data_IF_187817618834
#
_entry.id   IF_187817618834
#
_cell.length_a   1.000
_cell.length_b   1.000
_cell.length_c   1.000
_cell.angle_alpha   90.00
_cell.angle_beta   90.00
_cell.angle_gamma   90.00
#
_symmetry.space_group_name_H-M   'P 1'
#
loop_
_entity.id
_entity.type
_entity.pdbx_description
1 polymer ?
#
# COMPACT_ATOMS: atom_id res chain seq x y z
N UNK A 1 14.58 -11.95 -17.34
CA UNK A 1 15.42 -12.97 -16.81
C UNK A 1 13.43 -13.17 -16.05
N UNK A 2 12.70 -14.10 -16.18
CA UNK A 2 12.00 -14.55 -15.00
C UNK A 2 12.47 -14.31 -13.22
N UNK A 3 11.51 -13.64 -12.32
CA UNK A 3 12.29 -13.03 -10.99
C UNK A 3 12.32 -14.59 -10.36
N UNK A 4 13.28 -14.90 -9.92
CA UNK A 4 13.52 -15.93 -8.82
C UNK A 4 13.78 -15.94 -7.76
N UNK A 5 12.50 -16.85 -6.78
CA UNK A 5 12.83 -16.96 -5.30
C UNK A 5 11.29 -16.47 -4.81
N UNK A 6 10.15 -16.53 -5.86
CA UNK A 6 8.99 -16.14 -6.29
C UNK A 6 8.44 -17.65 -5.97
N UNK A 7 8.18 -18.57 -6.92
CA UNK A 7 7.63 -19.82 -7.36
C UNK A 7 6.99 -20.50 -5.92
N UNK A 8 6.13 -20.86 -5.41
CA UNK A 8 5.60 -21.70 -4.58
C UNK A 8 5.89 -20.99 -3.00
N UNK A 9 6.03 -19.57 -3.09
CA UNK A 9 6.03 -18.62 -1.80
C UNK A 9 4.88 -18.74 -1.75
N UNK A 10 4.09 -18.13 -0.60
CA UNK A 10 3.16 -17.91 -0.38
C UNK A 10 2.91 -15.85 0.11
N UNK A 11 2.06 -15.83 -0.46
CA UNK A 11 1.56 -13.69 -0.04
C UNK A 11 0.76 -13.77 0.61
N UNK A 12 0.74 -12.58 1.52
CA UNK A 12 -0.72 -11.78 2.04
C UNK A 12 -0.90 -10.93 1.48
N UNK A 13 -2.09 -10.43 0.84
CA UNK A 13 -1.89 -9.28 0.02
C UNK A 13 -3.34 -7.88 0.47
N UNK A 14 -3.16 -6.99 1.38
CA UNK A 14 -4.25 -6.27 1.70
C UNK A 14 -5.14 -5.23 0.85
N UNK A 15 -6.16 -4.71 0.75
CA UNK A 15 -6.77 -3.84 0.05
C UNK A 15 -6.71 -4.76 -1.84
N UNK A 16 -7.04 -5.89 -1.44
CA UNK A 16 -6.92 -6.45 -3.01
C UNK A 16 -7.90 -6.74 -3.57
N UNK A 17 -9.07 -6.05 -3.20
CA UNK A 17 -10.35 -6.44 -4.13
C UNK A 17 -10.38 -5.52 -5.55
N UNK A 18 -9.63 -4.42 -5.45
CA UNK A 18 -9.10 -3.40 -6.52
C UNK A 18 -8.01 -2.57 -6.80
N UNK A 19 -7.80 -2.11 -7.62
CA UNK A 19 -6.61 -1.65 -7.94
C UNK A 19 -5.29 -1.63 -7.89
N UNK A 20 -4.93 -0.86 -6.99
CA UNK A 20 -3.04 -1.57 -7.10
C UNK A 20 -2.72 -2.67 -6.57
N UNK A 21 -3.96 -3.15 -5.26
CA UNK A 21 -3.58 -4.51 -4.68
C UNK A 21 -4.25 -5.73 -5.28
N UNK A 22 -5.15 -5.71 -6.58
CA UNK A 22 -6.03 -6.47 -7.07
C UNK A 22 -4.52 -6.50 -8.44
N UNK A 23 -4.03 -5.74 -8.81
CA UNK A 23 -2.84 -6.04 -9.46
C UNK A 23 -1.40 -6.86 -8.87
N UNK A 24 -1.23 -6.32 -7.61
CA UNK A 24 0.09 -6.94 -7.35
C UNK A 24 -0.75 -7.98 -7.02
N UNK A 25 -1.64 -8.64 -6.29
CA UNK A 25 -1.83 -10.11 -6.15
C UNK A 25 -2.18 -10.91 -7.57
N UNK A 26 -2.66 -10.39 -8.85
CA UNK A 26 -2.48 -11.14 -9.74
C UNK A 26 -0.70 -11.03 -10.84
N UNK A 27 -0.13 -10.03 -10.31
CA UNK A 27 1.05 -10.50 -10.59
C UNK A 27 1.85 -11.23 -10.19
N UNK A 28 1.81 -11.55 -8.14
CA UNK A 28 2.52 -12.75 -8.07
C UNK A 28 1.65 -13.99 -8.03
N UNK A 29 0.67 -13.85 -8.56
CA UNK A 29 0.23 -15.24 -8.69
C UNK A 29 0.20 -15.76 -10.25
N UNK A 30 0.66 -14.62 -11.61
CA UNK A 30 1.60 -14.98 -12.74
C UNK A 30 2.82 -15.42 -12.32
N UNK A 31 3.68 -15.48 -11.10
CA UNK A 31 4.89 -15.33 -11.09
C UNK A 31 4.87 -17.05 -9.92
N UNK A 32 3.75 -17.41 -9.80
CA UNK A 32 3.74 -18.64 -9.02
C UNK A 32 3.66 -18.30 -7.49
N UNK A 33 3.27 -17.56 -6.89
CA UNK A 33 3.18 -17.09 -5.52
C UNK A 33 1.61 -17.62 -5.00
N UNK A 34 1.43 -18.36 -4.10
CA UNK A 34 -0.32 -18.36 -3.57
C UNK A 34 -0.31 -17.58 -2.58
N UNK A 35 -1.20 -16.58 -3.51
CA UNK A 35 -1.75 -15.52 -3.13
C UNK A 35 -3.25 -15.80 -2.12
N UNK A 36 -3.19 -14.97 -0.94
CA UNK A 36 -4.11 -14.55 -0.29
C UNK A 36 -4.31 -13.33 -0.19
N UNK A 37 -5.80 -12.77 -0.98
CA UNK A 37 -6.31 -11.58 -1.12
C UNK A 37 -7.42 -10.96 -0.03
N UNK A 38 -6.90 -10.33 0.47
CA UNK A 38 -7.44 -9.92 1.89
C UNK A 38 -7.80 -8.71 1.47
N UNK A 39 -8.93 -8.07 1.95
CA UNK A 39 -9.99 -6.59 1.74
C UNK A 39 -11.36 -6.08 2.68
N UNK A 40 -11.80 -5.48 3.24
CA UNK A 40 -12.84 -4.90 3.47
C UNK A 40 -14.27 -5.05 2.48
N UNK A 41 -13.90 -5.18 1.70
CA UNK A 41 -15.13 -5.37 0.39
C UNK A 41 -14.92 -6.80 -0.41
N UNK A 42 -15.90 -7.26 0.02
CA UNK A 42 -16.18 -8.26 -0.60
C UNK A 42 -16.07 -8.62 -1.75
N UNK A 43 -14.93 -9.51 -2.36
CA UNK A 43 -14.92 -10.17 -3.81
C UNK A 43 -14.67 -11.80 -4.07
N UNK A 44 -14.58 -12.14 -5.55
CA UNK A 44 -13.90 -13.52 -5.53
C UNK A 44 -12.82 -13.74 -5.27
N UNK A 45 -12.39 -14.98 -4.38
CA UNK A 45 -11.45 -15.10 -3.80
C UNK A 45 -10.92 -14.24 -2.67
N UNK A 46 -11.41 -13.03 -1.75
CA UNK A 46 -11.29 -12.21 -1.03
C UNK A 46 -11.65 -12.51 0.09
N UNK A 47 -10.82 -13.11 0.93
CA UNK A 47 -11.11 -13.10 2.31
C UNK A 47 -11.58 -11.68 2.79
N UNK A 48 -12.61 -11.34 3.30
CA UNK A 48 -13.27 -10.14 3.97
C UNK A 48 -12.60 -9.90 5.13
N UNK A 49 -12.14 -8.78 5.45
CA UNK A 49 -11.74 -8.48 6.94
C UNK A 49 -11.32 -6.61 6.99
N UNK A 50 -11.88 -6.37 8.16
CA UNK A 50 -11.81 -4.96 8.88
C UNK A 50 -10.22 -5.22 9.56
N UNK A 51 -9.17 -4.64 8.74
CA UNK A 51 -8.03 -4.97 9.82
C UNK A 51 -7.47 -3.46 9.95
N UNK A 52 -8.81 -2.49 10.61
CA UNK A 52 -8.52 -2.13 11.82
C UNK A 52 -8.55 -2.14 12.88
N UNK A 53 -9.44 -3.52 12.91
CA UNK A 53 -10.14 -5.20 14.21
C UNK A 53 -8.74 -5.40 14.82
N UNK A 54 -8.52 -6.00 15.54
CA UNK A 54 -7.45 -6.64 16.08
C UNK A 54 -7.94 -8.01 15.92
N UNK A 55 -8.70 -8.09 16.68
CA UNK A 55 -9.59 -9.57 16.48
C UNK A 55 -9.66 -10.06 15.33
N UNK A 56 -9.89 -9.00 13.91
CA UNK A 56 -10.53 -9.60 12.88
C UNK A 56 -8.90 -10.05 12.08
N UNK A 57 -7.69 -9.41 12.31
CA UNK A 57 -6.48 -9.42 11.74
C UNK A 57 -5.96 -10.54 12.68
N UNK A 58 -6.29 -11.00 13.73
CA UNK A 58 -6.43 -12.71 14.41
C UNK A 58 -6.94 -13.76 13.83
N UNK A 59 -8.14 -13.88 13.62
CA UNK A 59 -8.70 -14.75 12.54
C UNK A 59 -8.31 -15.01 11.32
N UNK A 60 -7.83 -13.73 10.30
CA UNK A 60 -7.29 -13.61 9.99
C UNK A 60 -5.93 -14.71 9.93
N UNK A 61 -5.10 -14.37 10.36
CA UNK A 61 -3.90 -15.28 10.56
C UNK A 61 -3.96 -16.25 10.63
N UNK A 62 -5.00 -16.96 11.53
CA UNK A 62 -5.34 -18.14 11.98
C UNK A 62 -5.51 -19.28 10.80
N UNK A 63 -6.57 -18.48 9.91
CA UNK A 63 -6.68 -18.84 8.60
C UNK A 63 -5.54 -18.85 7.59
N UNK A 64 -4.99 -17.69 7.41
CA UNK A 64 -4.16 -17.69 6.06
C UNK A 64 -2.50 -18.18 6.48
N UNK A 65 -2.36 -18.84 8.09
CA UNK A 65 -1.23 -19.32 8.52
C UNK A 65 0.07 -18.12 8.35
N UNK A 66 1.30 -18.28 8.23
CA UNK A 66 2.44 -17.26 7.96
C UNK A 66 2.70 -17.25 6.86
N UNK A 67 2.69 -15.80 6.11
CA UNK A 67 3.11 -15.96 4.61
C UNK A 67 4.76 -15.34 4.38
N UNK A 68 5.22 -15.41 3.16
CA UNK A 68 6.43 -14.97 2.68
C UNK A 68 6.90 -13.64 3.00
N UNK A 69 5.70 -13.29 2.29
CA UNK A 69 5.47 -12.36 1.49
C UNK A 69 4.58 -11.35 2.04
N UNK A 70 4.23 -10.18 3.23
CA UNK A 70 3.59 -9.48 3.50
C UNK A 70 3.19 -8.15 3.02
N UNK A 71 2.10 -7.85 1.90
CA UNK A 71 1.87 -6.91 1.51
C UNK A 71 0.66 -5.83 1.74
N UNK A 72 0.96 -4.63 2.45
CA UNK A 72 0.15 -3.93 2.94
C UNK A 72 -0.45 -3.00 2.26
N UNK A 73 -1.20 -2.86 1.49
CA UNK A 73 -1.87 -1.52 0.60
C UNK A 73 -3.01 -1.40 1.03
N UNK A 74 -3.73 -2.11 2.24
CA UNK A 74 -5.06 -1.87 2.61
C UNK A 74 -4.98 -0.05 2.86
N UNK A 75 -5.87 0.84 2.76
CA UNK A 75 -5.91 1.83 2.88
C UNK A 75 -6.40 2.77 1.51
N UNK A 76 -6.13 4.07 2.04
CA UNK A 76 -6.54 4.96 0.41
C UNK A 76 -7.20 6.32 1.67
N UNK A 77 -7.42 7.18 0.40
CA UNK A 77 -8.55 8.08 1.17
C UNK A 77 -9.71 7.63 1.39
N UNK A 78 -9.56 7.83 2.69
CA UNK A 78 -11.07 7.53 2.99
C UNK A 78 -12.18 8.80 3.31
N UNK A 79 -13.13 8.75 1.91
CA UNK A 79 -14.19 9.90 2.32
C UNK A 79 -14.74 9.89 3.22
N UNK A 80 -14.89 11.38 4.14
CA UNK A 80 -15.53 11.81 5.16
C UNK A 80 -16.52 10.95 6.02
N UNK A 81 -17.50 10.51 4.33
CA UNK A 81 -18.54 10.24 4.38
C UNK A 81 -18.97 9.35 2.79
N UNK A 82 -20.06 8.54 2.85
CA UNK A 82 -20.64 8.02 1.61
C UNK A 82 -20.60 9.16 0.71
N UNK A 83 -21.09 10.10 1.31
CA UNK A 83 -21.49 11.35 0.15
C UNK A 83 -20.70 12.04 -0.17
N UNK A 84 -19.12 12.25 0.46
CA UNK A 84 -18.29 13.31 -0.45
C UNK A 84 -17.87 12.36 -1.74
N UNK A 85 -18.16 12.70 -2.23
CA UNK A 85 -17.91 12.36 -4.00
C UNK A 85 -16.55 12.28 -4.21
N UNK A 86 -15.71 12.19 -4.81
CA UNK A 86 -14.41 12.55 -5.59
C UNK A 86 -14.17 14.00 -6.23
N UNK A 87 -15.07 14.57 -7.08
CA UNK A 87 -15.20 16.08 -7.17
C UNK A 87 -15.29 16.92 -5.97
N UNK A 88 -15.73 16.79 -4.96
CA UNK A 88 -15.04 17.51 -3.79
C UNK A 88 -13.71 17.37 -3.45
N UNK A 89 -13.29 16.32 -3.79
CA UNK A 89 -11.30 16.08 -3.18
C UNK A 89 -10.74 16.79 -4.44
N UNK A 90 -11.76 17.39 -5.51
CA UNK A 90 -11.15 18.13 -6.94
C UNK A 90 -11.18 19.67 -6.56
N UNK A 91 -11.74 20.31 -5.63
CA UNK A 91 -12.08 21.58 -5.36
C UNK A 91 -10.61 21.98 -4.13
N UNK A 92 -9.94 21.01 -3.96
CA UNK A 92 -8.55 21.87 -3.15
C UNK A 92 -8.72 20.69 -1.93
N UNK A 93 -7.23 20.95 -1.23
CA UNK A 93 -7.00 19.71 -0.31
C UNK A 93 -8.07 20.53 1.10
N UNK A 94 -8.60 19.73 1.76
CA UNK A 94 -9.28 19.87 3.15
C UNK A 94 -8.28 21.01 4.00
N UNK A 95 -8.75 21.88 4.41
CA UNK A 95 -7.67 22.53 5.05
C UNK A 95 -7.57 22.06 6.85
N UNK A 96 -6.50 22.69 7.10
CA UNK A 96 -6.51 22.22 8.38
C UNK A 96 -7.18 22.15 9.41
N UNK A 97 -8.41 23.22 9.56
CA UNK A 97 -8.97 23.15 10.40
C UNK A 97 -10.60 22.69 10.43
N UNK A 98 -10.67 22.59 8.98
CA UNK A 98 -11.94 21.52 8.42
C UNK A 98 -12.14 19.87 9.03
N UNK A 99 -10.45 19.80 9.45
CA UNK A 99 -10.29 18.15 9.65
C UNK A 99 -10.58 17.44 11.11
N UNK A 100 -12.03 17.25 11.33
CA UNK A 100 -12.38 16.82 12.34
C UNK A 100 -11.40 15.34 13.28
N UNK A 101 -10.92 15.90 14.46
CA UNK A 101 -10.81 14.62 15.29
C UNK A 101 -10.86 12.91 15.11
N UNK A 102 -12.28 12.97 14.64
CA UNK A 102 -13.01 11.89 14.34
C UNK A 102 -12.70 10.88 12.71
N UNK A 103 -12.56 12.30 11.57
CA UNK A 103 -11.73 12.32 10.54
C UNK A 103 -10.20 11.74 10.92
N UNK A 104 -9.47 12.36 11.35
CA UNK A 104 -8.24 12.09 11.38
C UNK A 104 -8.02 10.91 12.36
N UNK A 105 -8.60 10.28 13.25
CA UNK A 105 -8.45 9.02 13.39
C UNK A 105 -8.96 7.73 12.44
N UNK A 106 -10.08 8.22 11.68
CA UNK A 106 -10.25 7.33 11.16
C UNK A 106 -9.20 6.95 9.80
N UNK A 107 -8.95 8.11 9.75
CA UNK A 107 -7.81 8.44 8.38
C UNK A 107 -6.26 7.49 8.54
N UNK A 108 -5.99 7.56 10.30
CA UNK A 108 -4.97 6.94 10.47
C UNK A 108 -5.16 5.92 11.00
N UNK A 109 -6.32 5.04 11.19
CA UNK A 109 -6.94 4.00 11.63
C UNK A 109 -6.67 3.23 10.20
N UNK A 110 -7.39 3.61 9.10
CA UNK A 110 -7.49 2.75 7.73
C UNK A 110 -5.63 2.71 7.26
N UNK A 111 -4.76 3.62 7.23
CA UNK A 111 -3.74 3.80 6.62
C UNK A 111 -2.22 3.23 7.57
N UNK A 112 -2.51 3.51 8.94
CA UNK A 112 -1.35 3.63 9.35
C UNK A 112 -1.29 2.62 10.42
N UNK A 113 -2.54 2.18 11.41
CA UNK A 113 -2.90 1.04 12.38
C UNK A 113 -3.17 -0.44 11.88
N UNK A 114 -3.73 -0.24 10.37
CA UNK A 114 -4.00 -1.35 9.89
C UNK A 114 -2.58 -1.92 9.24
N UNK A 115 -1.45 -1.58 8.91
CA UNK A 115 -0.31 -1.99 8.53
C UNK A 115 0.60 -2.50 9.72
N UNK A 116 0.32 -1.64 10.86
CA UNK A 116 1.10 -1.82 12.46
C UNK A 116 0.40 -3.16 12.17
N UNK A 117 -0.83 -3.08 12.73
CA UNK A 117 -1.28 -4.87 13.62
C UNK A 117 -1.00 -5.79 12.41
N UNK A 118 -1.44 -5.68 10.74
CA UNK A 118 -1.02 -6.80 10.69
C UNK A 118 0.33 -6.94 10.73
N UNK A 119 1.73 -6.32 10.28
CA UNK A 119 2.67 -6.35 10.67
C UNK A 119 3.05 -7.15 12.48
N UNK A 120 2.86 -6.57 12.91
CA UNK A 120 2.26 -7.38 14.57
C UNK A 120 1.66 -8.77 14.47
N UNK A 121 1.10 -8.83 13.87
CA UNK A 121 0.35 -10.57 13.61
C UNK A 121 1.44 -11.50 12.96
N UNK A 122 1.58 -11.25 11.82
CA UNK A 122 2.58 -11.93 11.13
C UNK A 122 3.92 -12.01 11.31
N UNK A 123 4.73 -11.17 11.98
CA UNK A 123 5.95 -11.09 11.66
C UNK A 123 6.46 -11.98 13.04
N UNK A 124 6.14 -12.73 14.01
CA UNK A 124 6.39 -13.54 14.86
C UNK A 124 6.45 -14.29 14.20
N UNK A 125 5.71 -15.37 12.84
CA UNK A 125 6.35 -16.57 12.10
C UNK A 125 7.17 -16.36 11.59
N UNK A 126 6.83 -15.23 10.75
CA UNK A 126 8.10 -14.76 10.09
C UNK A 126 9.78 -14.47 10.57
N UNK A 127 10.07 -14.16 11.53
CA UNK A 127 10.91 -14.37 12.79
C UNK A 127 11.05 -16.15 12.94
N UNK A 128 10.67 -16.71 13.39
CA UNK A 128 10.16 -18.37 13.47
C UNK A 128 11.13 -19.24 12.24
N UNK A 129 10.57 -18.70 11.19
CA UNK A 129 10.81 -19.12 10.06
C UNK A 129 12.45 -18.76 9.74
N UNK A 130 13.01 -17.49 9.60
CA UNK A 130 14.44 -16.87 9.49
C UNK A 130 14.12 -16.43 8.05
N UNK A 131 12.58 -16.36 7.52
CA UNK A 131 12.22 -15.71 6.35
C UNK A 131 11.30 -14.53 6.50
N UNK A 132 11.44 -13.32 5.21
CA UNK A 132 10.14 -12.76 4.98
C UNK A 132 10.16 -11.71 4.16
N UNK A 133 9.29 -11.24 3.34
CA UNK A 133 9.53 -10.02 2.50
C UNK A 133 8.37 -8.61 2.96
N UNK A 134 8.22 -7.85 3.89
CA UNK A 134 7.30 -6.82 4.38
C UNK A 134 7.03 -6.00 3.43
N UNK A 135 5.71 -5.39 2.43
CA UNK A 135 6.23 -4.02 1.97
C UNK A 135 4.97 -3.50 2.38
N UNK A 136 5.30 -1.99 2.54
CA UNK A 136 4.27 -1.10 3.23
C UNK A 136 3.87 -0.10 1.88
N UNK A 137 2.45 0.59 2.02
CA UNK A 137 2.56 1.37 1.45
C UNK A 137 2.10 2.83 1.45
N UNK A 138 3.45 3.13 1.43
CA UNK A 138 3.12 4.85 1.74
C UNK A 138 2.67 5.90 0.36
N UNK A 139 3.12 7.30 0.33
CA UNK A 139 2.31 7.75 -0.98
C UNK A 139 3.37 8.71 -1.37
N UNK A 140 3.61 9.56 -2.19
CA UNK A 140 4.25 10.85 -2.59
C UNK A 140 3.70 12.19 -1.92
N UNK A 141 2.48 11.70 -1.17
CA UNK A 141 2.62 13.03 -0.60
C UNK A 141 2.77 12.70 0.81
N UNK A 142 3.26 11.55 1.85
CA UNK A 142 4.18 11.67 2.41
C UNK A 142 5.98 12.07 2.39
N UNK A 143 6.57 12.13 1.22
CA UNK A 143 7.41 12.47 0.34
C UNK A 143 7.60 13.69 0.22
N UNK A 144 6.70 15.02 -0.34
CA UNK A 144 6.59 16.19 -1.02
C UNK A 144 5.30 17.31 -0.36
N UNK A 145 4.55 16.50 0.42
CA UNK A 145 3.53 16.76 0.85
C UNK A 145 2.36 17.12 -0.26
N UNK A 146 1.18 17.26 -0.21
CA UNK A 146 0.11 17.27 -0.79
C UNK A 146 -1.19 18.73 -0.78
N UNK A 147 -1.28 19.45 -2.25
CA UNK A 147 -1.97 20.47 -2.24
C UNK A 147 -3.40 19.62 -2.61
N UNK A 148 -3.74 18.41 -2.79
CA UNK A 148 -4.63 17.56 -3.14
C UNK A 148 -5.27 16.91 -2.05
N UNK A 149 -4.48 16.07 -1.07
CA UNK A 149 -4.98 15.00 -0.28
C UNK A 149 -5.08 16.15 1.41
N UNK A 150 -5.93 15.47 2.74
CA UNK A 150 -5.31 16.13 3.49
C UNK A 150 -4.57 15.89 4.66
N UNK A 151 -4.41 16.67 5.82
CA UNK A 151 -2.74 16.23 6.50
C UNK A 151 -3.08 14.98 7.22
N UNK A 152 -3.83 14.72 7.57
CA UNK A 152 -4.44 13.45 8.07
C UNK A 152 -3.49 12.14 7.30
N UNK A 153 -4.05 12.00 6.02
CA UNK A 153 -3.46 11.47 5.30
C UNK A 153 -2.25 11.53 4.87
N UNK A 154 -1.38 12.29 4.59
CA UNK A 154 0.14 12.61 4.49
C UNK A 154 0.81 12.15 6.01
N UNK A 155 0.03 12.72 6.91
CA UNK A 155 0.38 12.44 8.32
C UNK A 155 0.85 10.62 8.31
N UNK A 156 -0.51 10.20 8.02
CA UNK A 156 -0.89 8.41 8.17
C UNK A 156 0.56 7.76 6.73
N UNK A 157 1.16 8.32 5.85
CA UNK A 157 1.48 7.62 4.87
C UNK A 157 3.16 8.03 5.46
N UNK A 158 3.43 9.19 6.05
CA UNK A 158 4.28 9.50 6.82
C UNK A 158 4.84 8.36 7.87
N UNK A 159 3.94 8.26 8.70
CA UNK A 159 4.06 7.34 9.82
C UNK A 159 4.35 5.99 9.15
N UNK A 160 3.84 5.56 8.36
CA UNK A 160 4.65 4.45 7.22
C UNK A 160 5.97 4.32 7.09
N UNK A 161 6.08 5.60 6.57
CA UNK A 161 7.99 5.26 6.21
C UNK A 161 8.39 5.53 7.89
N UNK A 162 8.45 5.78 8.62
CA UNK A 162 8.63 5.81 10.53
C UNK A 162 8.62 4.02 10.69
N UNK A 163 7.19 3.87 10.23
CA UNK A 163 7.06 2.16 10.70
C UNK A 163 8.04 1.00 10.00
N UNK A 164 8.02 1.21 8.77
CA UNK A 164 9.41 0.09 7.93
C UNK A 164 10.46 0.42 7.90
N UNK A 165 11.07 1.49 8.51
CA UNK A 165 12.30 1.78 8.59
C UNK A 165 13.03 1.16 10.00
N UNK A 166 12.10 1.11 11.15
CA UNK A 166 12.02 0.81 12.37
C UNK A 166 12.01 -0.79 12.18
N UNK A 167 10.54 -1.29 11.61
CA UNK A 167 10.95 -2.74 11.40
C UNK A 167 12.05 -3.27 10.66
N UNK A 168 12.48 -3.04 9.68
CA UNK A 168 13.79 -3.15 8.92
C UNK A 168 14.73 -3.65 10.09
N UNK A 169 14.94 -2.74 10.99
CA UNK A 169 15.89 -2.60 11.76
C UNK A 169 15.52 -3.79 12.98
N UNK A 170 14.41 -3.99 13.15
CA UNK A 170 13.94 -4.82 14.22
C UNK A 170 14.17 -6.35 13.48
N UNK A 171 13.45 -6.47 12.57
CA UNK A 171 13.59 -7.73 11.45
C UNK A 171 14.82 -8.35 10.89
N UNK A 172 15.61 -7.17 10.52
CA UNK A 172 17.02 -7.98 9.59
C UNK A 172 17.73 -9.29 10.48
N UNK A 173 17.88 -9.33 11.95
CA UNK A 173 18.58 -10.26 11.78
C UNK A 173 17.82 -11.84 11.81
N UNK A 174 16.79 -11.52 11.65
CA UNK A 174 15.85 -13.07 11.09
C UNK A 174 15.62 -13.00 9.34
N UNK A 175 16.60 -12.43 8.81
CA UNK A 175 16.51 -12.56 7.06
C UNK A 175 15.48 -11.90 7.02
N UNK A 176 14.83 -10.94 7.26
CA UNK A 176 13.01 -10.37 6.87
C UNK A 176 13.80 -9.12 6.72
N UNK A 177 13.29 -8.82 4.88
CA UNK A 177 13.49 -7.12 4.58
C UNK A 177 11.90 -6.22 4.43
N UNK A 178 11.78 -5.02 4.83
CA UNK A 178 11.25 -4.34 4.88
C UNK A 178 11.31 -3.09 4.75
N UNK A 179 10.31 -2.52 3.12
CA UNK A 179 10.40 -1.92 2.34
C UNK A 179 9.16 -1.35 2.07
N UNK A 180 9.21 0.35 1.74
CA UNK A 180 7.56 1.17 1.63
C UNK A 180 7.94 1.25 0.41
N UNK A 181 6.65 1.30 -0.93
CA UNK A 181 6.69 2.06 -1.73
C UNK A 181 5.69 3.14 -1.86
N UNK A 182 6.35 4.12 -2.33
CA UNK A 182 5.58 5.40 -2.55
C UNK A 182 4.90 5.88 -3.69
N UNK A 183 3.79 5.50 -4.08
CA UNK A 183 3.36 5.88 -5.36
C UNK A 183 2.85 7.18 -5.75
N UNK A 184 3.49 7.80 -6.74
CA UNK A 184 2.47 8.81 -7.10
C UNK A 184 1.47 9.07 -8.06
N UNK A 185 0.73 9.09 -9.16
CA UNK A 185 -0.79 9.71 -9.86
C UNK A 185 -1.03 8.16 -10.39
N UNK A 186 -1.12 7.07 -9.66
CA UNK A 186 -1.97 6.05 -10.24
C UNK A 186 -3.21 5.86 -11.02
N UNK A 187 -3.33 5.65 -12.06
CA UNK A 187 -4.76 5.68 -12.68
C UNK A 187 -5.62 4.48 -12.34
N UNK A 188 -5.98 3.80 -10.92
CA UNK A 188 -6.87 3.21 -10.71
C UNK A 188 -8.16 3.39 -11.52
N UNK A 189 -9.15 2.02 -11.17
CA UNK A 189 -11.04 2.23 -11.59
C UNK A 189 -11.79 3.07 -10.82
N UNK A 190 -11.41 3.12 -9.75
CA UNK A 190 -12.26 4.50 -8.97
C UNK A 190 -11.77 5.99 -9.45
N UNK A 191 -10.33 6.47 -9.52
CA UNK A 191 -10.22 7.19 -10.13
C UNK A 191 -10.73 7.41 -11.47
N UNK A 192 -10.38 6.32 -12.45
CA UNK A 192 -10.70 6.52 -13.77
C UNK A 192 -12.36 7.12 -13.74
N UNK A 193 -13.36 6.30 -12.78
CA UNK A 193 -14.50 6.53 -12.71
C UNK A 193 -14.84 8.36 -12.02
N UNK A 194 -14.44 8.74 -11.41
CA UNK A 194 -14.43 10.31 -11.30
C UNK A 194 -14.12 10.85 -12.08
N UNK A 195 -13.92 10.30 -13.18
CA UNK A 195 -13.84 11.87 -14.35
C UNK A 195 -13.17 12.73 -14.05
N UNK A 196 -11.89 12.89 -14.54
CA UNK A 196 -10.79 14.29 -14.14
C UNK A 196 -11.30 15.23 -14.95
N UNK A 197 -12.02 15.19 -16.36
CA UNK A 197 -11.90 16.37 -17.31
C UNK A 197 -10.71 17.20 -17.62
N UNK A 198 -10.86 18.23 -18.08
CA UNK A 198 -9.27 18.72 -18.90
C UNK A 198 -8.23 19.41 -18.07
N UNK A 199 -8.67 19.26 -16.83
CA UNK A 199 -8.08 19.62 -15.50
C UNK A 199 -7.37 18.56 -15.94
N UNK A 200 -7.74 17.01 -15.38
CA UNK A 200 -6.83 16.50 -15.26
C UNK A 200 -5.94 16.00 -16.41
N UNK A 201 -6.06 15.77 -17.37
CA UNK A 201 -5.58 15.89 -18.88
C UNK A 201 -4.51 17.04 -18.66
N UNK A 202 -4.10 17.73 -18.61
CA UNK A 202 -3.53 18.97 -17.92
C UNK A 202 -2.22 18.36 -16.97
N UNK A 203 -3.11 18.14 -15.43
CA UNK A 203 -2.26 17.75 -14.56
C UNK A 203 -1.07 16.19 -15.31
N UNK A 204 -1.61 15.09 -15.90
CA UNK A 204 -0.86 14.35 -15.88
C UNK A 204 0.02 14.38 -17.31
N UNK A 205 -0.24 15.31 -18.80
CA UNK A 205 0.82 15.86 -19.06
C UNK A 205 1.67 16.52 -18.48
N UNK A 206 1.68 17.59 -17.34
CA UNK A 206 2.37 18.28 -16.94
C UNK A 206 3.27 17.29 -15.91
N UNK A 207 3.55 15.76 -15.60
CA UNK A 207 4.02 14.84 -15.34
C UNK A 207 5.30 14.35 -15.79
N UNK A 208 6.60 14.65 -15.57
CA UNK A 208 7.77 14.22 -16.18
C UNK A 208 7.83 13.21 -17.49
N UNK A 209 7.56 11.83 -16.53
CA UNK A 209 6.81 10.85 -18.13
C UNK A 209 5.26 10.83 -18.78
N UNK A 210 5.18 12.50 -18.55
CA UNK A 210 3.54 12.68 -19.18
C UNK A 210 2.46 11.38 -19.19
N UNK A 211 2.34 11.15 -18.41
CA UNK A 211 1.65 9.87 -18.14
C UNK A 211 0.77 9.61 -16.59
N UNK A 212 0.04 9.24 -16.40
CA UNK A 212 -0.28 8.88 -15.01
C UNK A 212 0.31 7.39 -14.98
N UNK A 213 0.36 6.87 -13.97
CA UNK A 213 1.33 5.43 -13.80
C UNK A 213 0.06 4.60 -13.69
N UNK A 214 0.45 3.17 -13.88
CA UNK A 214 -1.20 2.42 -14.18
C UNK A 214 -0.60 1.37 -12.78
N UNK A 215 -1.50 0.24 -12.60
CA UNK A 215 -1.51 -0.42 -10.93
C UNK A 215 -0.21 -1.76 -11.29
N UNK A 216 -0.07 -1.81 -12.96
CA UNK A 216 1.11 -2.79 -12.85
C UNK A 216 2.19 -2.14 -13.22
N UNK A 217 2.89 -0.78 -13.31
CA UNK A 217 4.09 0.05 -12.83
C UNK A 217 3.90 -0.59 -11.46
N UNK A 218 3.11 -0.72 -10.07
CA UNK A 218 3.69 -0.59 -9.14
C UNK A 218 3.71 -2.18 -8.10
N UNK A 219 3.07 -3.23 -9.47
CA UNK A 219 3.07 -4.34 -8.87
C UNK A 219 4.34 -5.53 -9.56
N UNK A 220 5.07 -4.35 -10.64
CA UNK A 220 6.60 -4.97 -10.96
C UNK A 220 7.70 -4.76 -9.88
N UNK A 221 7.15 -3.75 -9.55
CA UNK A 221 8.23 -3.18 -8.05
C UNK A 221 8.63 -4.12 -7.15
N UNK A 222 6.61 -3.89 -6.76
CA UNK A 222 6.41 -5.38 -5.14
C UNK A 222 7.03 -6.73 -5.75
N UNK A 223 6.59 -7.46 -7.25
CA UNK A 223 7.21 -8.76 -7.56
C UNK A 223 8.70 -8.52 -7.77
N UNK A 224 9.29 -7.57 -8.06
CA UNK A 224 11.04 -7.38 -7.83
C UNK A 224 11.76 -7.78 -6.46
N UNK A 225 11.01 -6.74 -5.43
CA UNK A 225 10.89 -6.68 -3.58
C UNK A 225 10.79 -7.77 -3.00
N UNK A 226 9.65 -8.85 -3.76
CA UNK A 226 9.97 -10.35 -3.02
C UNK A 226 10.84 -10.77 -3.71
N UNK A 227 11.20 -10.62 -4.78
CA UNK A 227 12.43 -12.18 -5.52
C UNK A 227 13.63 -12.08 -4.70
N UNK A 228 14.82 -12.97 -5.29
CA UNK A 228 15.58 -12.73 -4.55
C UNK A 228 16.52 -11.15 -4.98
N UNK A 229 16.04 -10.48 -6.09
CA UNK A 229 16.76 -9.69 -6.27
C UNK A 229 16.81 -8.30 -5.58
N UNK A 230 15.18 -8.38 -4.63
CA UNK A 230 15.24 -7.76 -3.94
C UNK A 230 15.72 -7.90 -2.36
N UNK A 231 16.79 -8.90 -2.14
CA UNK A 231 16.85 -9.32 -0.85
C UNK A 231 17.53 -8.93 -0.15
N UNK A 232 18.33 -7.77 -0.65
CA UNK A 232 19.46 -6.67 -0.21
C UNK A 232 18.96 -5.36 -0.03
N UNK A 233 17.41 -5.33 -0.35
CA UNK A 233 16.79 -3.92 -0.25
C UNK A 233 16.07 -3.53 1.02
N UNK A 234 16.27 -3.38 2.40
CA UNK A 234 15.85 -2.95 3.13
C UNK A 234 15.51 -1.56 4.19
N UNK A 235 14.76 -1.29 4.59
CA UNK A 235 14.15 0.29 5.66
C UNK A 235 14.49 1.23 4.06
N UNK A 236 13.88 0.94 2.78
CA UNK A 236 14.15 1.64 1.67
C UNK A 236 12.21 2.13 1.69
N UNK A 237 12.44 3.86 0.90
CA UNK A 237 10.92 4.26 0.66
C UNK A 237 11.11 4.31 -0.89
N UNK A 238 10.84 3.40 -1.94
CA UNK A 238 10.71 3.48 -3.52
C UNK A 238 10.24 4.48 -3.64
N UNK A 239 10.20 5.62 -4.45
CA UNK A 239 9.32 6.50 -5.10
C UNK A 239 9.26 5.86 -6.48
N UNK A 240 8.16 5.34 -6.51
CA UNK A 240 7.09 5.05 -7.97
C UNK A 240 6.27 6.09 -8.76
N UNK A 241 6.67 7.26 -9.01
CA UNK A 241 5.95 7.61 -9.82
C UNK A 241 6.04 8.89 -10.79
N UNK A 242 7.37 8.30 -11.47
CA UNK A 242 7.27 8.74 -12.78
C UNK A 242 7.85 10.49 -12.93
N UNK A 243 8.69 10.41 -11.90
CA UNK A 243 9.38 11.41 -11.83
C UNK A 243 8.90 12.40 -11.20
N UNK A 244 7.57 12.49 -10.61
CA UNK A 244 6.59 14.01 -10.33
C UNK A 244 7.59 14.16 -9.06
N UNK A 245 8.52 13.16 -7.96
CA UNK A 245 9.20 13.64 -7.12
C UNK A 245 10.43 12.96 -7.21
N UNK A 246 11.56 13.73 -6.76
CA UNK A 246 13.46 13.64 -6.70
C UNK A 246 13.32 14.04 -5.16
N UNK A 247 13.07 13.36 -4.20
CA UNK A 247 14.04 13.56 -2.78
C UNK A 247 14.89 12.44 -2.04
N UNK A 248 15.61 12.69 -0.92
CA UNK A 248 16.64 11.92 -0.27
C UNK A 248 15.92 11.17 0.12
#
# INVERSE_FOLDING_TARGET
>A
MPLEGLKGRKALVTGAASGIGAAVAQRLQQEGVQVIATDIHPGEGIAVADLTDADEVERLSAKAGTPDFLINIAGGLVAPTREQTLPELRQGSLKLEDVSETEWSKVLAANLTTAFLVCREFAPGMKARKFGRIINFASIAARRGSDRVGVHYAAAKGGIIGLTKTLALELAAHNITVNAIAPGFIKTSRIAQAGWGDAGEAFIESLPLRRAGKPDDIAGVVAMLCSEAGGYVSGATIDVNGGWYFGP
#
